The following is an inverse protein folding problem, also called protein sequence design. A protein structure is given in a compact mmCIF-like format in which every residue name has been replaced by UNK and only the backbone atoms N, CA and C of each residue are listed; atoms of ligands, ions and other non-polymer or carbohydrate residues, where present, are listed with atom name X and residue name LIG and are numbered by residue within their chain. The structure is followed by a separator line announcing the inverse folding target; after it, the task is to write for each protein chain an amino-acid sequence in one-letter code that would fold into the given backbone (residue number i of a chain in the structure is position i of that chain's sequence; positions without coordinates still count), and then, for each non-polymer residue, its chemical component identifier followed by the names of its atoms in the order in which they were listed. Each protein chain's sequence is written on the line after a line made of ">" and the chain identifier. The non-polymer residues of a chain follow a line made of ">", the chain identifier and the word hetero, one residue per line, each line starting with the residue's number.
data_IF_785937653061
#
_entry.id   IF_785937653061
#
_cell.length_a   1.000
_cell.length_b   1.000
_cell.length_c   1.000
_cell.angle_alpha   90.00
_cell.angle_beta   90.00
_cell.angle_gamma   90.00
#
_symmetry.space_group_name_H-M   'P 1'
#
loop_
_entity.id
_entity.type
_entity.pdbx_description
1 polymer ?
#
# COMPACT_ATOMS: atom_id res chain seq x y z
N UNK A 1 7.64 23.66 0.42
CA UNK A 1 9.22 24.09 -0.14
C UNK A 1 8.91 24.67 -1.15
N UNK A 2 9.33 25.52 -2.09
CA UNK A 2 9.24 26.61 -3.13
C UNK A 2 10.00 25.50 -3.83
N UNK A 3 8.86 25.45 -5.03
CA UNK A 3 9.14 24.33 -5.88
C UNK A 3 9.98 25.48 -7.23
N UNK A 4 11.11 24.43 -6.94
CA UNK A 4 12.39 25.26 -8.03
C UNK A 4 11.61 24.73 -9.55
N UNK A 5 11.50 26.10 -10.32
CA UNK A 5 11.23 26.18 -11.49
C UNK A 5 12.16 24.96 -12.40
N UNK A 6 11.40 25.14 -13.76
CA UNK A 6 12.05 23.74 -14.70
C UNK A 6 13.61 24.18 -15.10
N UNK A 7 14.15 22.92 -14.64
CA UNK A 7 16.01 23.14 -14.73
C UNK A 7 15.75 23.58 -15.79
N UNK A 8 17.28 24.20 -15.71
CA UNK A 8 17.71 25.32 -17.01
C UNK A 8 17.27 25.02 -18.27
N UNK A 9 17.90 23.79 -18.82
CA UNK A 9 18.24 23.43 -19.69
C UNK A 9 16.59 23.18 -20.74
N UNK A 10 14.92 23.40 -19.63
CA UNK A 10 14.19 23.75 -20.52
C UNK A 10 13.62 24.88 -20.88
N UNK A 11 14.04 25.74 -19.93
CA UNK A 11 13.81 27.08 -20.06
C UNK A 11 13.50 27.56 -21.74
N UNK A 12 14.85 27.85 -22.12
CA UNK A 12 15.19 27.54 -23.68
C UNK A 12 13.52 27.14 -24.57
N UNK A 13 13.46 26.08 -24.04
CA UNK A 13 12.11 25.16 -25.10
C UNK A 13 11.01 25.91 -25.10
N UNK A 14 10.62 26.25 -23.61
CA UNK A 14 9.51 27.04 -22.88
C UNK A 14 9.55 28.02 -23.63
N UNK A 15 10.46 28.59 -23.78
CA UNK A 15 10.59 30.27 -24.07
C UNK A 15 10.17 30.71 -25.80
N UNK A 16 10.58 29.00 -26.64
CA UNK A 16 10.45 28.98 -27.95
C UNK A 16 8.99 29.00 -28.21
N UNK A 17 8.18 28.49 -27.31
CA UNK A 17 6.87 28.49 -27.82
C UNK A 17 5.62 29.35 -27.82
N UNK A 18 4.71 29.63 -28.89
CA UNK A 18 3.94 30.59 -29.43
C UNK A 18 2.76 30.07 -28.23
N UNK A 19 2.33 31.67 -27.90
CA UNK A 19 1.30 31.88 -26.80
C UNK A 19 -0.07 30.62 -26.47
N UNK A 20 -0.43 30.03 -28.01
CA UNK A 20 -1.36 29.01 -28.32
C UNK A 20 -0.47 27.48 -27.95
N UNK A 21 0.61 27.41 -27.99
CA UNK A 21 1.36 26.49 -27.86
C UNK A 21 1.70 25.83 -26.65
N UNK A 22 1.79 26.96 -25.91
CA UNK A 22 1.83 27.00 -24.17
C UNK A 22 0.25 26.77 -23.09
N UNK A 23 -0.90 27.74 -23.85
CA UNK A 23 -1.78 27.25 -23.31
C UNK A 23 -2.27 25.76 -23.68
N UNK A 24 -2.02 25.41 -24.77
CA UNK A 24 -2.42 23.59 -24.61
C UNK A 24 -1.59 22.83 -23.81
N UNK A 25 0.01 23.15 -24.24
CA UNK A 25 0.77 22.44 -22.88
C UNK A 25 0.51 23.03 -22.07
N UNK A 26 0.16 23.59 -21.15
CA UNK A 26 0.03 24.31 -19.84
C UNK A 26 -1.32 23.18 -19.45
N UNK A 27 -2.38 22.92 -20.27
CA UNK A 27 -3.22 22.12 -19.81
C UNK A 27 -3.15 20.73 -19.67
N UNK A 28 -1.98 20.45 -20.96
CA UNK A 28 -2.12 18.59 -20.52
C UNK A 28 -0.83 18.77 -19.57
N UNK A 29 0.53 19.74 -19.30
CA UNK A 29 1.45 19.66 -17.94
C UNK A 29 0.12 19.30 -16.70
N UNK A 30 -0.13 20.37 -16.77
CA UNK A 30 -1.39 20.49 -15.47
C UNK A 30 -2.19 19.26 -15.05
N UNK A 31 -2.25 18.56 -15.98
CA UNK A 31 -3.24 16.97 -16.09
C UNK A 31 -1.66 16.08 -16.05
N UNK A 32 -0.82 15.75 -16.77
CA UNK A 32 0.11 15.40 -15.88
C UNK A 32 0.81 15.08 -14.46
N UNK A 33 0.70 16.53 -14.43
CA UNK A 33 1.01 16.85 -13.05
C UNK A 33 -0.14 15.97 -11.23
N UNK A 34 -1.23 16.38 -11.89
CA UNK A 34 -2.48 15.94 -11.28
C UNK A 34 -2.10 14.40 -11.19
N UNK A 35 -2.12 13.70 -12.65
CA UNK A 35 -1.85 12.20 -12.08
C UNK A 35 -0.68 11.80 -11.50
N UNK A 36 0.46 12.25 -12.06
CA UNK A 36 1.49 12.27 -11.17
C UNK A 36 1.29 11.90 -9.57
N UNK A 37 1.20 13.64 -9.07
CA UNK A 37 0.68 14.00 -7.63
C UNK A 37 0.01 12.75 -7.33
N UNK A 38 -0.78 12.18 -7.65
CA UNK A 38 -1.51 11.38 -7.15
C UNK A 38 -1.09 9.95 -7.09
N UNK A 39 -0.32 9.57 -7.95
CA UNK A 39 0.27 8.38 -7.77
C UNK A 39 1.10 8.58 -6.79
N UNK A 40 1.70 9.63 -6.29
CA UNK A 40 2.69 9.85 -5.05
C UNK A 40 1.91 10.03 -3.92
N UNK A 41 0.51 10.22 -3.83
CA UNK A 41 -0.24 10.59 -2.84
C UNK A 41 -0.85 8.74 -2.14
N UNK A 42 -0.41 7.95 -3.26
CA UNK A 42 -1.05 7.07 -2.82
C UNK A 42 0.25 5.65 -2.68
N UNK A 43 1.34 6.40 -2.08
CA UNK A 43 2.43 6.03 -2.25
C UNK A 43 3.46 4.82 -3.02
N UNK A 44 3.21 5.47 -4.14
CA UNK A 44 4.05 5.24 -5.72
C UNK A 44 5.39 6.08 -6.15
N UNK A 45 5.59 6.68 -5.20
CA UNK A 45 6.67 7.65 -5.47
C UNK A 45 8.12 6.68 -5.24
N UNK A 46 8.08 5.54 -5.05
CA UNK A 46 9.16 5.23 -5.60
C UNK A 46 9.66 3.98 -6.89
N UNK A 47 8.59 4.48 -7.48
CA UNK A 47 8.19 3.43 -8.82
C UNK A 47 8.79 4.89 -10.21
N UNK A 48 9.56 4.18 -10.48
CA UNK A 48 9.99 4.70 -11.98
C UNK A 48 8.74 4.57 -13.33
N UNK A 49 8.37 5.35 -14.18
CA UNK A 49 7.38 5.25 -14.95
C UNK A 49 7.75 4.37 -16.38
N UNK A 50 8.80 4.48 -16.30
CA UNK A 50 9.13 3.34 -17.44
C UNK A 50 9.32 2.07 -16.80
N UNK A 51 8.73 1.62 -15.69
CA UNK A 51 8.71 0.40 -14.96
C UNK A 51 7.45 -0.77 -15.88
N UNK A 52 7.85 -1.36 -15.87
CA UNK A 52 6.80 -2.66 -17.04
C UNK A 52 5.54 -3.36 -16.01
N UNK A 53 4.53 -2.86 -16.76
CA UNK A 53 3.52 -3.06 -15.44
C UNK A 53 3.33 -4.77 -15.18
N UNK A 54 3.65 -6.04 -16.05
CA UNK A 54 4.38 -7.60 -15.05
C UNK A 54 5.01 -7.22 -14.34
N UNK A 55 5.93 -6.59 -13.80
CA UNK A 55 6.53 -6.62 -12.77
C UNK A 55 6.06 -5.66 -11.36
N UNK A 56 5.23 -5.17 -11.69
CA UNK A 56 4.06 -4.67 -10.14
C UNK A 56 3.77 -5.83 -9.38
N UNK A 57 3.74 -5.32 -8.11
CA UNK A 57 2.85 -6.09 -7.20
C UNK A 57 1.90 -5.93 -7.62
N UNK A 58 0.58 -7.23 -6.54
CA UNK A 58 -1.13 -6.30 -6.54
C UNK A 58 -1.25 -4.91 -6.39
N UNK A 59 -0.76 -4.71 -4.89
CA UNK A 59 -0.58 -3.92 -4.26
C UNK A 59 -0.49 -2.29 -5.20
N UNK A 60 0.81 -2.51 -5.91
CA UNK A 60 1.29 -1.34 -6.92
C UNK A 60 0.05 -1.04 -7.95
N UNK A 61 -0.16 -2.25 -8.53
CA UNK A 61 -1.26 -2.31 -9.75
C UNK A 61 -2.69 -1.76 -9.22
N UNK A 62 -2.98 -2.09 -8.17
CA UNK A 62 -4.57 -1.71 -7.59
C UNK A 62 -4.19 -0.22 -7.50
N UNK A 63 -3.41 0.01 -6.64
CA UNK A 63 -2.92 1.67 -5.92
C UNK A 63 -3.12 2.68 -7.35
N UNK A 64 -2.63 2.48 -8.51
CA UNK A 64 -2.29 2.95 -10.28
C UNK A 64 -3.62 2.86 -10.49
N UNK A 65 -4.57 1.86 -10.53
CA UNK A 65 -5.83 1.80 -10.91
C UNK A 65 -6.55 3.10 -10.10
N UNK A 66 -6.56 2.92 -8.87
CA UNK A 66 -7.04 3.78 -8.23
C UNK A 66 -6.46 5.21 -8.41
N UNK A 67 -5.37 5.58 -8.28
CA UNK A 67 -5.09 7.00 -9.00
C UNK A 67 -5.48 7.38 -10.73
N UNK A 68 -5.72 6.51 -11.54
CA UNK A 68 -6.27 6.54 -12.80
C UNK A 68 -7.39 7.07 -12.32
N UNK A 69 -8.19 6.19 -11.60
CA UNK A 69 -9.66 6.85 -11.22
C UNK A 69 -10.13 8.03 -11.04
N UNK A 70 -9.29 8.21 -9.68
CA UNK A 70 -9.53 9.32 -8.88
C UNK A 70 -8.64 10.73 -9.80
N UNK A 71 -7.71 10.32 -10.25
CA UNK A 71 -7.05 11.99 -10.96
C UNK A 71 -7.37 12.37 -12.06
N UNK A 72 -8.80 12.35 -12.28
CA UNK A 72 -9.37 12.77 -13.13
C UNK A 72 -10.12 14.19 -12.02
N UNK A 73 -9.89 13.96 -10.81
CA UNK A 73 -10.74 15.68 -9.89
C UNK A 73 -12.29 15.77 -10.78
N UNK A 74 -13.07 14.83 -11.09
CA UNK A 74 -14.53 14.81 -11.25
C UNK A 74 -14.97 15.28 -9.95
N UNK A 75 -15.92 15.93 -9.91
CA UNK A 75 -16.83 16.46 -8.74
C UNK A 75 -18.51 15.92 -9.32
N UNK A 76 -19.06 15.35 -8.26
CA UNK A 76 -20.26 15.10 -7.96
C UNK A 76 -20.10 13.31 -8.69
N UNK A 77 -19.57 12.88 -8.31
CA UNK A 77 -19.15 11.20 -9.00
C UNK A 77 -18.84 10.45 -7.71
N UNK A 78 -19.38 9.29 -7.55
CA UNK A 78 -19.39 8.44 -6.74
C UNK A 78 -18.46 7.09 -6.77
N UNK A 79 -17.41 7.13 -6.20
CA UNK A 79 -15.95 6.25 -5.98
C UNK A 79 -16.65 5.06 -5.50
N UNK A 80 -16.43 3.52 -6.00
CA UNK A 80 -16.64 2.81 -5.23
C UNK A 80 -15.16 1.81 -5.27
N UNK A 81 -14.41 1.74 -3.82
CA UNK A 81 -13.21 1.18 -3.80
C UNK A 81 -13.24 -0.23 -3.08
N UNK A 82 -12.78 -1.23 -3.08
CA UNK A 82 -12.11 -2.13 -2.16
C UNK A 82 -11.22 -2.40 -2.27
N UNK A 83 -10.80 -2.49 -0.60
CA UNK A 83 -10.04 -3.08 0.03
C UNK A 83 -8.35 -1.93 -0.39
N UNK A 84 -8.52 -0.61 -0.98
CA UNK A 84 -7.93 0.24 -1.01
C UNK A 84 -6.49 -0.19 0.09
N UNK A 85 -6.47 0.10 1.14
CA UNK A 85 -5.33 0.23 2.12
C UNK A 85 -4.41 -1.09 1.75
N UNK A 86 -5.07 -2.18 1.22
CA UNK A 86 -4.13 -3.27 1.21
C UNK A 86 -2.66 -3.32 0.72
N UNK A 87 -2.00 -3.92 2.11
CA UNK A 87 -0.25 -3.98 1.44
C UNK A 87 0.44 -2.30 1.50
N UNK A 88 -0.45 -1.51 1.73
CA UNK A 88 0.20 0.02 2.73
C UNK A 88 1.32 -0.25 4.11
N UNK A 89 1.87 0.21 3.53
CA UNK A 89 2.48 0.92 5.27
C UNK A 89 1.92 1.73 5.80
N UNK A 90 1.80 1.92 7.62
CA UNK A 90 0.87 2.93 7.73
C UNK A 90 1.36 3.98 7.46
N UNK A 91 2.51 4.82 7.42
CA UNK A 91 2.73 5.74 6.76
C UNK A 91 2.01 6.04 5.69
N UNK A 92 2.21 5.34 4.80
CA UNK A 92 1.12 5.45 3.22
C UNK A 92 -0.11 5.08 3.19
N UNK A 93 -0.83 4.84 4.36
CA UNK A 93 -2.16 4.62 4.59
C UNK A 93 -2.93 5.99 4.78
N UNK A 94 -1.81 7.02 5.57
CA UNK A 94 -2.55 8.55 6.15
C UNK A 94 -2.13 9.17 4.99
N UNK A 95 -1.35 9.10 3.77
CA UNK A 95 -1.66 9.46 2.40
C UNK A 95 -2.48 9.82 1.69
N UNK A 96 -3.26 7.97 1.61
CA UNK A 96 -3.75 7.71 1.03
C UNK A 96 -5.60 8.02 1.83
N UNK A 97 -5.73 8.11 2.91
CA UNK A 97 -6.52 8.89 4.04
C UNK A 97 -6.78 10.12 3.67
N UNK A 98 -5.58 10.97 3.34
CA UNK A 98 -5.78 12.29 3.05
C UNK A 98 -6.57 12.24 1.80
N UNK A 99 -6.04 11.85 1.01
CA UNK A 99 -6.38 12.07 -0.62
C UNK A 99 -8.03 11.21 -0.56
N UNK A 100 -8.62 10.63 -0.27
CA UNK A 100 -9.88 10.22 -0.19
C UNK A 100 -10.93 11.49 0.48
N UNK A 101 -9.80 11.76 1.77
CA UNK A 101 -10.86 12.98 1.95
C UNK A 101 -10.87 14.58 1.38
N UNK A 102 -10.11 14.60 0.74
CA UNK A 102 -9.95 15.59 -0.45
C UNK A 102 -10.86 15.37 -1.39
N UNK A 103 -11.20 14.42 -2.16
CA UNK A 103 -12.15 14.26 -2.81
C UNK A 103 -13.51 13.83 -2.20
N UNK A 104 -14.03 13.42 -1.34
CA UNK A 104 -15.19 13.92 -0.44
C UNK A 104 -15.24 15.61 -0.40
N UNK A 105 -14.48 16.23 0.09
CA UNK A 105 -14.46 17.83 0.07
C UNK A 105 -14.79 18.56 -1.62
N UNK A 106 -14.45 18.03 -2.09
CA UNK A 106 -14.57 18.19 -3.69
C UNK A 106 -16.36 18.31 -3.85
N UNK A 107 -17.11 17.79 -3.14
CA UNK A 107 -18.57 17.31 -3.40
C UNK A 107 -18.83 15.65 -3.90
N UNK A 108 -17.57 15.00 -3.90
CA UNK A 108 -17.84 13.24 -4.13
C UNK A 108 -18.06 12.09 -2.70
N UNK A 109 -19.00 11.21 -3.62
CA UNK A 109 -19.66 10.37 -2.86
C UNK A 109 -18.40 9.21 -3.10
N UNK A 110 -18.02 8.64 -1.66
CA UNK A 110 -16.56 7.50 -1.33
C UNK A 110 -17.91 6.55 -0.58
N UNK A 111 -17.62 5.26 -1.39
CA UNK A 111 -18.09 4.03 -0.76
C UNK A 111 -16.90 2.92 -0.92
N UNK A 112 -16.64 2.90 -0.07
CA UNK A 112 -15.33 1.59 0.69
C UNK A 112 -15.47 1.00 1.44
N UNK A 113 -15.02 -0.33 0.45
CA UNK A 113 -14.66 -1.49 1.66
C UNK A 113 -13.76 -1.47 2.60
N UNK A 114 -13.50 -1.79 3.28
CA UNK A 114 -12.31 -1.81 4.49
C UNK A 114 -12.15 -2.72 5.80
N UNK A 115 -11.24 -2.71 6.20
CA UNK A 115 -10.96 -3.37 7.24
C UNK A 115 -9.71 -2.69 8.65
N UNK A 116 -9.32 -1.71 7.98
CA UNK A 116 -8.34 -0.46 8.50
C UNK A 116 -9.08 0.26 9.56
N UNK A 117 -8.81 0.24 10.90
CA UNK A 117 -8.84 0.81 11.81
C UNK A 117 -9.04 2.52 11.83
N UNK A 118 -7.52 2.53 10.95
CA UNK A 118 -7.38 4.30 11.15
C UNK A 118 -8.11 4.77 9.61
N UNK A 119 -8.83 3.75 9.01
CA UNK A 119 -10.06 4.68 7.48
C UNK A 119 -11.38 4.07 8.32
N UNK A 120 -11.81 3.45 9.26
CA UNK A 120 -12.74 2.93 9.97
C UNK A 120 -13.25 4.46 10.88
N UNK A 121 -12.13 4.12 11.84
CA UNK A 121 -12.56 5.71 12.30
C UNK A 121 -12.50 7.27 11.92
N UNK A 122 -11.75 7.46 10.55
CA UNK A 122 -12.23 8.55 9.47
C UNK A 122 -13.13 8.75 8.60
N UNK A 123 -13.84 7.49 8.79
CA UNK A 123 -14.92 7.54 7.71
C UNK A 123 -16.12 8.16 8.81
N UNK A 124 -17.29 8.93 7.28
CA UNK A 124 -18.32 10.10 8.25
C UNK A 124 -19.47 8.77 8.51
N UNK A 125 -19.42 7.86 8.02
CA UNK A 125 -20.90 6.92 8.05
C UNK A 125 -20.16 5.24 7.98
N UNK A 126 -20.34 4.40 8.69
CA UNK A 126 -20.15 3.28 8.80
C UNK A 126 -21.75 2.36 8.37
N UNK A 127 -21.11 1.11 7.91
CA UNK A 127 -22.26 -0.05 7.42
C UNK A 127 -21.47 -0.95 7.82
N UNK A 128 -21.88 -2.17 9.31
CA UNK A 128 -21.37 -2.96 9.52
C UNK A 128 -21.83 -4.46 9.29
N UNK A 129 -21.40 -5.16 8.64
CA UNK A 129 -22.13 -6.28 7.65
C UNK A 129 -22.03 -7.71 9.12
N UNK A 130 -22.53 -8.52 9.28
CA UNK A 130 -22.22 -9.34 10.06
C UNK A 130 -23.45 -10.42 10.52
N UNK A 131 -23.37 -11.02 11.71
CA UNK A 131 -22.75 -11.21 12.57
C UNK A 131 -21.09 -12.24 12.32
N UNK A 132 -21.76 -12.71 11.41
CA UNK A 132 -20.81 -14.01 10.62
C UNK A 132 -20.47 -14.03 9.13
N UNK A 133 -20.00 -15.22 8.70
CA UNK A 133 -19.58 -15.10 7.53
C UNK A 133 -20.88 -16.02 6.74
N UNK A 134 -20.55 -16.11 5.50
CA UNK A 134 -21.43 -17.20 4.72
C UNK A 134 -22.72 -17.17 4.86
N UNK A 135 -23.16 -18.03 5.44
CA UNK A 135 -24.61 -18.25 5.54
C UNK A 135 -24.99 -17.56 7.17
N UNK A 136 -24.39 -17.06 7.82
CA UNK A 136 -24.08 -16.52 9.21
C UNK A 136 -23.90 -15.16 8.98
N UNK A 137 -23.70 -14.66 7.81
CA UNK A 137 -23.28 -12.94 7.17
C UNK A 137 -24.65 -12.28 6.86
N UNK A 138 -24.48 -11.34 6.16
CA UNK A 138 -25.62 -10.81 5.38
C UNK A 138 -26.43 -10.11 5.68
N UNK A 139 -26.48 -9.51 7.28
CA UNK A 139 -27.04 -8.78 8.08
C UNK A 139 -26.70 -7.56 8.48
N UNK A 140 -27.13 -6.42 8.23
CA UNK A 140 -26.63 -5.13 9.06
C UNK A 140 -26.66 -5.21 10.21
N UNK A 141 -25.43 -5.34 11.29
CA UNK A 141 -25.43 -5.43 12.77
C UNK A 141 -25.40 -4.26 13.11
N UNK A 142 -24.65 -2.95 12.63
CA UNK A 142 -24.98 -2.00 12.96
C UNK A 142 -24.41 -0.54 11.75
N UNK A 143 -25.67 0.65 11.98
CA UNK A 143 -25.13 1.23 10.96
C UNK A 143 -24.93 2.95 11.38
N UNK A 144 -24.04 3.80 11.24
CA UNK A 144 -24.36 5.05 11.58
C UNK A 144 -22.49 5.61 11.92
N UNK A 145 -22.35 6.61 12.20
CA UNK A 145 -21.37 7.08 12.57
C UNK A 145 -20.61 6.29 13.61
N UNK A 146 -19.21 6.39 13.45
CA UNK A 146 -17.85 5.49 14.08
C UNK A 146 -18.36 5.69 15.53
N UNK A 147 -19.19 6.87 16.39
CA UNK A 147 -18.97 6.74 17.50
C UNK A 147 -20.54 6.21 17.88
N UNK A 148 -21.50 5.57 16.95
CA UNK A 148 -22.18 5.08 17.07
C UNK A 148 -22.21 3.68 17.16
N UNK A 149 -21.21 3.38 15.97
CA UNK A 149 -20.84 1.63 15.81
C UNK A 149 -20.03 1.67 17.18
N UNK A 150 -19.24 1.78 17.89
CA UNK A 150 -18.37 1.98 18.84
C UNK A 150 -19.45 1.13 20.09
N UNK A 151 -20.35 2.16 20.26
CA UNK A 151 -21.07 1.81 21.35
C UNK A 151 -22.20 0.52 21.29
N UNK A 152 -22.05 -0.14 19.93
CA UNK A 152 -23.24 -0.96 19.82
C UNK A 152 -22.52 -2.53 20.03
N UNK A 153 -23.57 -3.53 20.60
CA UNK A 153 -23.32 -4.49 21.46
C UNK A 153 -23.08 -5.45 20.50
N UNK A 154 -23.83 -5.68 19.72
CA UNK A 154 -24.00 -6.59 18.23
C UNK A 154 -22.44 -6.58 17.16
N UNK A 155 -22.15 -5.16 17.63
CA UNK A 155 -21.24 -5.03 16.04
C UNK A 155 -19.36 -5.30 16.98
N UNK A 156 -18.90 -6.37 16.31
CA UNK A 156 -17.75 -6.44 16.39
C UNK A 156 -16.74 -5.68 16.25
N UNK A 157 -16.89 -5.17 14.80
CA UNK A 157 -16.06 -4.13 14.62
C UNK A 157 -15.88 -2.83 15.54
N UNK A 158 -17.14 -2.74 16.35
CA UNK A 158 -17.30 -1.31 17.22
C UNK A 158 -17.07 -1.99 18.42
N UNK A 159 -16.50 -3.47 19.02
CA UNK A 159 -16.12 -4.27 20.04
C UNK A 159 -14.84 -3.59 19.72
N UNK A 160 -13.57 -3.66 18.91
CA UNK A 160 -12.65 -3.47 18.61
C UNK A 160 -11.65 -2.10 18.37
N UNK A 161 -13.13 -1.12 17.88
CA UNK A 161 -12.86 0.38 17.93
C UNK A 161 -13.26 1.01 19.06
N UNK A 162 -13.67 0.67 19.27
CA UNK A 162 -13.88 0.95 21.22
C UNK A 162 -12.69 0.35 22.55
N UNK A 163 -11.81 -0.51 21.80
CA UNK A 163 -10.80 -0.99 22.86
C UNK A 163 -11.56 -1.84 24.16
N UNK A 164 -13.15 -2.11 23.70
CA UNK A 164 -13.80 -3.48 24.41
C UNK A 164 -13.27 -5.02 24.10
N UNK A 165 -12.95 -4.85 22.67
CA UNK A 165 -12.04 -6.44 22.79
C UNK A 165 -10.93 -5.64 21.74
N UNK A 166 -9.86 -6.46 22.08
CA UNK A 166 -8.17 -5.94 21.66
C UNK A 166 -7.75 -7.74 20.97
N UNK A 167 -6.43 -7.67 20.55
CA UNK A 167 -5.74 -8.69 20.25
C UNK A 167 -5.08 -8.30 21.14
N UNK A 168 -4.55 -9.56 22.02
CA UNK A 168 -3.18 -9.67 22.93
C UNK A 168 -2.21 -9.97 22.33
N UNK A 169 -1.36 -8.83 23.29
CA UNK A 169 0.20 -8.93 22.59
C UNK A 169 0.85 -9.75 23.57
N UNK A 170 1.29 -11.44 23.23
CA UNK A 170 1.66 -12.14 24.12
C UNK A 170 2.76 -11.73 24.74
N UNK A 171 2.56 -12.14 25.96
CA UNK A 171 3.91 -11.56 27.23
C UNK A 171 4.77 -12.26 27.08
N UNK A 172 5.32 -13.56 26.70
CA UNK A 172 5.83 -14.54 26.31
C UNK A 172 6.04 -14.53 25.24
N UNK A 173 7.24 -14.43 24.52
CA UNK A 173 7.85 -14.69 23.02
C UNK A 173 8.51 -15.90 23.08
N UNK A 174 8.64 -16.22 21.93
CA UNK A 174 9.56 -17.73 21.59
C UNK A 174 10.84 -17.61 21.46
N UNK A 175 11.66 -18.09 22.37
CA UNK A 175 13.22 -17.47 22.34
C UNK A 175 14.07 -18.04 21.15
N UNK A 176 14.62 -17.57 20.62
CA UNK A 176 15.49 -18.38 19.15
C UNK A 176 16.13 -19.54 19.62
N UNK A 177 15.94 -20.47 18.87
CA UNK A 177 17.15 -21.87 18.67
C UNK A 177 18.02 -21.46 18.19
N UNK A 178 19.27 -22.37 18.40
CA UNK A 178 20.09 -22.43 17.77
C UNK A 178 20.13 -22.46 16.22
N UNK A 179 18.92 -22.54 15.80
CA UNK A 179 19.13 -22.92 14.46
C UNK A 179 18.46 -21.50 13.72
N UNK A 180 19.11 -21.55 12.73
CA UNK A 180 19.31 -20.27 12.08
C UNK A 180 19.29 -20.16 10.72
N UNK A 181 18.53 -19.27 9.54
CA UNK A 181 19.02 -19.23 8.80
C UNK A 181 19.68 -18.32 8.43
N UNK A 182 20.28 -18.05 7.56
CA UNK A 182 21.57 -17.25 7.24
C UNK A 182 21.62 -16.56 5.92
N UNK A 183 21.17 -15.42 5.30
CA UNK A 183 21.27 -15.34 4.12
C UNK A 183 22.51 -13.74 3.94
N UNK A 184 23.40 -14.51 2.70
CA UNK A 184 24.87 -13.36 3.05
C UNK A 184 24.70 -12.68 1.49
N UNK A 185 25.12 -11.40 1.32
CA UNK A 185 25.02 -10.28 0.44
C UNK A 185 23.81 -10.55 -0.70
N UNK A 186 22.62 -10.32 -0.06
CA UNK A 186 21.45 -10.40 -0.82
C UNK A 186 21.94 -8.64 -1.76
N UNK A 187 21.58 -8.86 -3.35
CA UNK A 187 21.51 -7.51 -4.09
C UNK A 187 20.84 -7.87 -5.12
N UNK A 188 19.50 -8.01 -4.76
CA UNK A 188 18.37 -8.69 -5.60
C UNK A 188 18.03 -6.87 -5.48
N UNK A 189 17.38 -6.25 -6.78
CA UNK A 189 16.47 -5.42 -7.00
C UNK A 189 17.67 -4.21 -6.43
N UNK A 190 16.59 -3.78 -5.29
CA UNK A 190 17.22 -2.71 -4.42
C UNK A 190 17.83 -3.12 -3.19
N UNK A 191 18.23 -4.00 -3.09
CA UNK A 191 19.04 -4.23 -2.17
C UNK A 191 20.28 -4.42 -2.05
N UNK A 192 20.77 -3.69 -1.32
CA UNK A 192 22.49 -2.84 -0.97
C UNK A 192 23.33 -4.07 -0.04
N UNK A 193 23.64 -5.02 -0.91
CA UNK A 193 24.25 -5.92 -0.48
C UNK A 193 24.09 -6.93 1.52
N UNK A 194 22.71 -6.97 1.66
CA UNK A 194 22.58 -7.13 3.28
C UNK A 194 22.44 -8.50 3.29
N UNK A 195 23.21 -8.53 4.30
CA UNK A 195 23.20 -10.01 5.47
C UNK A 195 21.58 -9.92 6.29
N UNK A 196 21.13 -11.11 6.46
CA UNK A 196 20.30 -11.20 7.66
C UNK A 196 19.93 -12.13 8.16
N UNK A 197 19.70 -12.94 9.72
CA UNK A 197 19.51 -13.32 10.40
C UNK A 197 18.15 -14.10 10.91
N UNK A 198 17.69 -15.09 10.00
CA UNK A 198 16.18 -15.66 10.41
C UNK A 198 16.46 -16.67 11.25
N UNK A 199 16.15 -16.61 12.88
CA UNK A 199 15.86 -18.00 13.62
C UNK A 199 14.47 -18.90 13.06
N UNK A 200 14.80 -19.80 13.35
CA UNK A 200 14.01 -21.09 12.77
C UNK A 200 13.10 -21.39 13.96
N UNK A 201 11.82 -22.13 13.64
CA UNK A 201 11.17 -22.12 15.04
C UNK A 201 10.36 -20.81 15.54
N UNK A 202 10.44 -19.35 14.66
CA UNK A 202 10.22 -18.60 15.12
C UNK A 202 9.05 -17.94 14.47
N UNK A 203 7.90 -16.96 14.52
CA UNK A 203 7.53 -16.48 14.41
C UNK A 203 7.99 -14.95 13.57
N UNK A 204 8.65 -14.88 12.74
CA UNK A 204 9.55 -13.58 12.59
C UNK A 204 8.20 -12.83 11.13
N UNK A 205 8.26 -11.65 11.79
CA UNK A 205 7.81 -10.08 10.76
C UNK A 205 8.88 -9.61 9.75
N UNK A 206 8.49 -9.40 9.02
CA UNK A 206 9.51 -8.39 7.99
C UNK A 206 8.94 -7.15 7.32
N UNK A 207 8.92 -6.32 7.85
CA UNK A 207 8.39 -4.97 7.94
C UNK A 207 9.43 -3.98 7.47
N UNK A 208 8.63 -2.95 6.55
CA UNK A 208 9.30 -2.00 6.02
C UNK A 208 7.92 -0.72 4.69
N UNK A 209 8.74 0.37 5.07
CA UNK A 209 7.41 1.07 3.86
C UNK A 209 7.44 0.11 2.50
N UNK A 210 6.61 0.46 1.40
CA UNK A 210 6.40 0.27 0.26
C UNK A 210 7.67 0.44 -0.35
N UNK A 211 8.17 -0.62 -1.11
CA UNK A 211 8.95 -0.59 -2.44
C UNK A 211 10.37 -0.95 -1.54
N UNK A 212 10.53 -0.97 0.20
CA UNK A 212 11.74 -1.14 0.62
C UNK A 212 12.85 -2.47 0.13
N UNK A 213 11.71 -3.54 -0.68
CA UNK A 213 13.12 -4.52 -0.93
C UNK A 213 12.23 -5.96 -0.42
N UNK A 214 11.33 -5.64 0.83
CA UNK A 214 10.98 -7.07 1.26
C UNK A 214 10.43 -8.29 0.57
N UNK A 215 9.86 -7.86 -0.67
CA UNK A 215 9.24 -8.79 -1.63
C UNK A 215 10.64 -9.25 -2.74
N UNK A 216 11.86 -8.63 -2.67
CA UNK A 216 12.79 -8.71 -3.42
C UNK A 216 14.00 -9.95 -2.36
N UNK A 217 14.00 -9.49 -1.45
CA UNK A 217 14.09 -10.75 -0.25
C UNK A 217 13.38 -12.24 0.11
N UNK A 218 12.38 -11.66 0.41
CA UNK A 218 11.33 -13.10 0.45
C UNK A 218 11.33 -13.97 -0.84
N UNK A 219 10.46 -12.93 -1.72
CA UNK A 219 10.28 -13.88 -2.75
C UNK A 219 10.73 -13.87 -4.16
N UNK A 220 11.87 -13.06 -4.15
CA UNK A 220 13.55 -13.01 -5.08
C UNK A 220 14.66 -13.70 -4.82
N UNK A 221 14.60 -13.85 -3.80
CA UNK A 221 15.87 -14.78 -2.78
C UNK A 221 15.31 -15.63 -2.11
N UNK A 222 14.91 -15.70 -1.36
CA UNK A 222 15.02 -16.72 0.02
C UNK A 222 14.06 -17.80 -0.41
N UNK A 223 12.51 -17.66 -0.96
CA UNK A 223 11.63 -18.61 -1.53
C UNK A 223 12.22 -19.58 -2.87
N UNK A 224 12.93 -19.07 -3.78
CA UNK A 224 13.02 -19.29 -5.27
C UNK A 224 14.44 -20.65 -4.01
N UNK A 225 15.46 -20.02 -3.50
CA UNK A 225 16.48 -20.92 -3.21
C UNK A 225 15.96 -22.17 -2.46
N UNK A 226 14.79 -21.83 -0.97
CA UNK A 226 14.41 -23.24 -0.23
C UNK A 226 13.35 -23.72 -1.43
N UNK A 227 12.54 -23.32 -2.16
CA UNK A 227 11.87 -24.30 -3.59
C UNK A 227 12.80 -25.14 -4.03
N UNK A 228 14.37 -24.56 -4.36
CA UNK A 228 15.26 -25.33 -5.21
C UNK A 228 15.73 -26.20 -4.18
N UNK A 229 15.99 -26.08 -2.76
CA UNK A 229 16.45 -27.14 -1.93
C UNK A 229 15.56 -28.04 -1.55
N UNK A 230 14.20 -27.79 -1.17
CA UNK A 230 13.40 -28.69 -0.33
C UNK A 230 12.35 -29.35 -1.78
N UNK A 231 12.29 -29.11 -2.72
CA UNK A 231 11.46 -29.57 -3.82
C UNK A 231 11.87 -29.38 -5.34
N UNK A 232 13.52 -29.31 -5.29
CA UNK A 232 13.94 -29.32 -7.02
C UNK A 232 13.58 -28.35 -7.87
N UNK A 233 12.85 -27.37 -7.30
CA UNK A 233 12.52 -26.11 -7.99
C UNK A 233 13.56 -25.40 -9.10
N UNK A 234 13.48 -25.14 -10.44
CA UNK A 234 14.20 -24.87 -11.40
C UNK A 234 13.81 -22.88 -11.12
N UNK A 235 13.17 -22.46 -10.02
CA UNK A 235 13.18 -20.74 -10.07
C UNK A 235 14.59 -20.52 -9.82
N UNK A 236 14.78 -19.44 -10.71
CA UNK A 236 16.17 -18.88 -10.13
C UNK A 236 15.98 -17.72 -9.08
N UNK A 237 17.08 -17.97 -8.20
CA UNK A 237 16.95 -16.85 -7.37
C UNK A 237 17.90 -15.70 -7.67
N UNK A 238 17.08 -14.41 -7.44
CA UNK A 238 17.65 -12.87 -7.15
C UNK A 238 19.38 -13.39 -6.47
N UNK A 239 19.99 -12.40 -7.18
CA UNK A 239 22.01 -12.17 -6.58
C UNK A 239 22.01 -11.77 -4.83
N UNK A 240 22.87 -12.73 -4.25
CA UNK A 240 23.05 -13.14 -3.26
C UNK A 240 24.34 -14.05 -2.85
N UNK A 241 24.89 -13.78 -2.18
CA UNK A 241 26.45 -14.96 -1.58
C UNK A 241 25.96 -16.15 -1.72
N UNK A 242 25.44 -15.99 0.22
CA UNK A 242 25.02 -17.95 0.39
C UNK A 242 23.76 -17.57 1.23
N UNK A 243 23.65 -18.83 1.66
CA UNK A 243 22.74 -18.96 2.13
C UNK A 243 22.59 -20.19 3.08
N UNK A 244 22.98 -20.16 4.31
CA UNK A 244 23.20 -20.97 5.03
C UNK A 244 22.13 -21.80 5.99
N UNK A 245 22.02 -22.87 6.47
CA UNK A 245 21.06 -23.49 7.78
C UNK A 245 19.37 -23.55 7.17
N UNK A 246 20.12 -24.40 5.36
CA UNK A 246 19.05 -25.22 5.43
C UNK A 246 18.84 -26.54 5.34
#
# INVERSE_FOLDING_TARGET
>A
PEGDGPPEQYADVLSALDDRSLFIGNEILKEIENRLGFLESVGLDYLTLDRKANTLSGGESQRIRLATQIGSRLTGVMYVLDEPSIGLHQRDNERLLQTLRELTDLGNTLLVVEHDEDTLRQADWICDLGPGAGLEGGIIVANGPPNKIMKSKSSVTGAFLSGRRSIEVPTNRTSPSKKWLQVKGAQHNNLSNIDIDIPLGCFTAITGVSGSGKSSLISGILSPVLQRHLHNSEKLAGKHSSIDGL
#
